data_IF_047201327961
#
_entry.id   IF_047201327961
#
_cell.length_a   1.000
_cell.length_b   1.000
_cell.length_c   1.000
_cell.angle_alpha   90.00
_cell.angle_beta   90.00
_cell.angle_gamma   90.00
#
_symmetry.space_group_name_H-M   'P 1'
#
loop_
_entity.id
_entity.type
_entity.pdbx_description
1 polymer ?
#
# COMPACT_ATOMS: atom_id res chain seq x y z
N UNK A 1 16.90 16.13 -17.51
CA UNK A 1 15.56 15.18 -17.42
C UNK A 1 14.34 15.74 -16.87
N UNK A 2 13.52 16.33 -17.38
CA UNK A 2 12.20 16.91 -17.26
C UNK A 2 11.22 15.90 -16.12
N UNK A 3 10.96 15.74 -14.85
CA UNK A 3 10.21 15.03 -14.06
C UNK A 3 8.78 15.61 -14.66
N UNK A 4 8.09 14.48 -14.90
CA UNK A 4 6.51 14.30 -15.15
C UNK A 4 5.29 15.03 -14.72
N UNK A 5 4.97 15.68 -15.04
CA UNK A 5 3.74 16.79 -14.60
C UNK A 5 2.89 15.74 -13.71
N UNK A 6 2.27 15.37 -12.77
CA UNK A 6 1.04 15.02 -11.56
C UNK A 6 0.14 15.14 -12.70
N UNK A 7 -0.77 14.25 -12.32
CA UNK A 7 -2.17 13.46 -12.93
C UNK A 7 -3.06 15.06 -11.93
N UNK A 8 -4.11 15.12 -12.52
CA UNK A 8 -4.90 16.06 -11.83
C UNK A 8 -5.64 15.51 -10.99
N UNK A 9 -5.93 15.87 -9.66
CA UNK A 9 -5.85 15.46 -8.14
C UNK A 9 -4.64 14.31 -7.74
N UNK A 10 -3.79 14.17 -8.03
CA UNK A 10 -2.69 13.30 -8.08
C UNK A 10 -1.69 14.35 -7.30
N UNK A 11 -1.90 15.31 -7.16
CA UNK A 11 -1.02 16.24 -6.48
C UNK A 11 -1.25 16.23 -4.73
N UNK A 12 -0.85 15.33 -4.12
CA UNK A 12 -0.65 15.14 -2.85
C UNK A 12 0.57 15.25 -1.92
N UNK A 13 0.40 16.35 -1.31
CA UNK A 13 2.27 16.52 -0.56
C UNK A 13 2.08 15.88 0.31
N UNK A 14 3.47 14.56 -0.25
CA UNK A 14 3.55 13.76 0.58
C UNK A 14 4.11 14.53 1.86
N UNK A 15 3.21 14.47 3.23
CA UNK A 15 3.33 14.49 4.47
C UNK A 15 3.14 13.00 5.03
N UNK A 16 4.63 12.64 4.43
CA UNK A 16 5.34 11.20 5.37
C UNK A 16 5.21 11.87 7.03
N UNK A 17 4.09 11.20 8.28
CA UNK A 17 4.05 11.79 9.04
C UNK A 17 4.94 11.33 10.05
N UNK A 18 5.65 12.25 10.83
CA UNK A 18 6.41 12.30 11.69
C UNK A 18 7.13 10.94 12.23
N UNK A 19 5.93 10.12 12.93
CA UNK A 19 6.19 8.98 13.66
C UNK A 19 4.83 8.21 13.30
N UNK A 20 5.20 6.99 12.77
CA UNK A 20 4.31 6.03 12.26
C UNK A 20 4.45 4.56 13.63
N UNK A 21 3.57 4.35 14.39
CA UNK A 21 3.69 2.65 15.16
C UNK A 21 2.95 1.71 14.21
N UNK A 22 3.65 0.44 14.55
CA UNK A 22 2.89 -0.46 14.61
C UNK A 22 1.36 -0.19 14.54
N UNK A 23 0.66 -0.79 14.49
CA UNK A 23 -0.84 -1.48 14.92
C UNK A 23 -1.26 -2.11 15.64
N UNK A 24 -0.25 -3.28 15.37
CA UNK A 24 -0.79 -4.46 16.50
C UNK A 24 0.52 -4.31 18.03
N UNK A 25 1.15 -4.20 17.26
CA UNK A 25 2.61 -3.94 18.46
C UNK A 25 2.65 -2.65 19.28
N UNK A 26 2.20 -1.11 18.81
CA UNK A 26 2.58 0.41 18.88
C UNK A 26 4.30 0.41 19.01
N UNK A 27 5.57 -0.43 18.38
CA UNK A 27 6.77 -0.21 18.46
C UNK A 27 6.90 0.81 17.04
N UNK A 28 7.58 2.18 17.43
CA UNK A 28 7.97 2.89 16.30
C UNK A 28 8.33 1.95 14.57
N UNK A 29 7.81 2.78 13.14
CA UNK A 29 8.31 1.86 12.29
C UNK A 29 9.35 3.16 11.55
N UNK A 30 10.39 2.70 11.81
CA UNK A 30 11.04 3.32 10.47
C UNK A 30 11.42 3.23 9.42
N UNK A 31 11.61 1.79 8.64
CA UNK A 31 11.49 1.79 7.21
C UNK A 31 10.04 1.91 6.50
N UNK A 32 10.76 2.21 4.97
CA UNK A 32 9.21 2.87 4.20
C UNK A 32 8.26 1.94 3.87
N UNK A 33 8.17 0.84 4.24
CA UNK A 33 7.35 -0.36 3.57
C UNK A 33 6.32 -0.80 5.00
N UNK A 34 7.03 -0.51 6.38
CA UNK A 34 6.89 -1.01 7.60
C UNK A 34 5.69 0.51 7.64
N UNK A 35 6.36 1.66 7.86
CA UNK A 35 5.50 3.00 7.58
C UNK A 35 4.32 2.82 6.40
N UNK A 36 4.59 2.54 5.44
CA UNK A 36 3.12 2.47 4.62
C UNK A 36 2.08 1.62 5.32
N UNK A 37 2.53 0.31 5.34
CA UNK A 37 1.59 -0.65 6.24
C UNK A 37 1.09 -0.97 7.50
N UNK A 38 1.31 0.07 7.90
CA UNK A 38 1.20 0.74 9.52
C UNK A 38 1.54 -1.04 10.14
N UNK A 39 2.55 -1.40 9.85
CA UNK A 39 3.08 -3.16 10.62
C UNK A 39 4.20 -3.41 10.15
N UNK A 40 4.89 -3.40 11.59
CA UNK A 40 6.36 -3.99 11.16
C UNK A 40 6.46 -5.69 11.11
N UNK A 41 7.73 -5.52 10.66
CA UNK A 41 8.55 -6.79 9.95
C UNK A 41 7.78 -8.23 11.14
N UNK A 42 7.64 -7.97 12.04
CA UNK A 42 7.43 -9.08 13.15
C UNK A 42 5.94 -9.26 13.36
N UNK A 43 5.19 -8.37 12.78
CA UNK A 43 4.07 -8.11 13.26
C UNK A 43 3.20 -8.59 11.63
N UNK A 44 4.11 -8.54 11.01
CA UNK A 44 3.27 -8.77 9.64
C UNK A 44 3.00 -9.89 9.14
N UNK A 45 2.37 -10.87 9.15
CA UNK A 45 1.43 -11.82 9.00
C UNK A 45 1.47 -12.35 7.22
N UNK A 46 2.31 -12.97 7.20
CA UNK A 46 2.64 -13.68 5.49
C UNK A 46 1.20 -14.28 4.96
N UNK A 47 0.63 -15.07 6.02
CA UNK A 47 -0.36 -15.42 5.52
C UNK A 47 -1.92 -14.67 5.38
N UNK A 48 -1.83 -12.83 5.47
CA UNK A 48 -2.66 -12.44 5.27
C UNK A 48 -2.48 -12.23 3.84
N UNK A 49 -2.33 -13.19 2.97
CA UNK A 49 -2.18 -13.10 1.64
C UNK A 49 -3.81 -12.92 1.28
N UNK A 50 -4.17 -11.57 0.79
CA UNK A 50 -5.47 -11.55 0.10
C UNK A 50 -6.49 -12.59 -0.14
N UNK A 51 -7.15 -12.97 0.52
CA UNK A 51 -8.41 -14.08 0.19
C UNK A 51 -8.48 -13.47 -1.47
N UNK A 52 -8.44 -15.36 -2.13
CA UNK A 52 -8.30 -15.45 -3.46
C UNK A 52 -10.01 -15.97 -3.59
N UNK A 53 -10.69 -14.86 -4.34
CA UNK A 53 -12.21 -15.39 -4.66
C UNK A 53 -12.22 -15.95 -5.54
N UNK A 54 -12.65 -16.63 -6.03
CA UNK A 54 -12.94 -17.73 -7.60
C UNK A 54 -14.32 -16.67 -7.74
N UNK A 55 -14.09 -15.78 -8.77
CA UNK A 55 -15.73 -14.80 -8.79
C UNK A 55 -15.72 -15.56 -10.94
N UNK A 56 -17.09 -15.64 -11.05
CA UNK A 56 -17.03 -15.18 -12.85
C UNK A 56 -16.62 -13.92 -13.37
N UNK A 57 -15.40 -13.81 -14.04
CA UNK A 57 -15.17 -12.39 -14.49
C UNK A 57 -15.27 -12.38 -15.56
N UNK A 58 -16.76 -11.15 -15.89
CA UNK A 58 -16.74 -10.75 -18.04
C UNK A 58 -15.59 -10.78 -18.25
N UNK A 59 -15.30 -11.21 -19.20
CA UNK A 59 -14.23 -10.95 -20.38
C UNK A 59 -14.62 -9.76 -20.55
N UNK A 60 -13.34 -9.16 -21.07
CA UNK A 60 -12.91 -7.66 -21.50
C UNK A 60 -13.54 -7.24 -22.82
N UNK A 61 -13.63 -6.48 -23.07
CA UNK A 61 -14.74 -6.73 -24.71
C UNK A 61 -12.76 -6.62 -26.10
N UNK A 62 -12.96 -7.48 -26.97
CA UNK A 62 -12.12 -7.47 -27.52
C UNK A 62 -10.94 -8.64 -27.07
N UNK A 63 -11.00 -9.29 -26.25
CA UNK A 63 -10.14 -10.31 -25.69
C UNK A 63 -10.83 -11.96 -26.54
N UNK A 64 -10.94 -11.82 -27.82
CA UNK A 64 -11.72 -13.15 -27.92
C UNK A 64 -10.61 -13.56 -29.15
#
# INVERSE_FOLDING_TARGET
MTSPEPLPGTDTAQTLRPRVTCRRCHRPLHDPESRMLRLGPECRDPAERVDRYEVDQEPLPGVG
#
